data_IF_077160114719
#
_entry.id   IF_077160114719
#
_cell.length_a   1.000
_cell.length_b   1.000
_cell.length_c   1.000
_cell.angle_alpha   90.00
_cell.angle_beta   90.00
_cell.angle_gamma   90.00
#
_symmetry.space_group_name_H-M   'P 1'
#
loop_
_entity.id
_entity.type
_entity.pdbx_description
1 polymer ?
#
# COMPACT_ATOMS: atom_id res chain seq x y z
N UNK A 1 12.99 -13.89 -4.98
CA UNK A 1 11.46 -13.73 -5.00
C UNK A 1 10.99 -15.14 -4.96
N UNK A 2 9.96 -15.11 -4.10
CA UNK A 2 8.97 -16.24 -4.39
C UNK A 2 7.76 -16.16 -4.75
N UNK A 3 6.79 -14.98 -4.66
CA UNK A 3 5.71 -15.06 -5.89
C UNK A 3 5.95 -15.53 -7.22
N UNK A 4 6.90 -15.05 -7.71
CA UNK A 4 7.05 -15.00 -9.26
C UNK A 4 7.22 -16.21 -9.63
N UNK A 5 7.74 -17.43 -8.49
CA UNK A 5 8.44 -18.65 -9.08
C UNK A 5 6.88 -19.36 -8.58
N UNK A 6 5.94 -19.03 -8.19
CA UNK A 6 4.68 -20.26 -7.32
C UNK A 6 3.51 -19.45 -8.04
N UNK A 7 3.65 -18.54 -8.02
CA UNK A 7 2.24 -17.53 -8.88
C UNK A 7 2.15 -16.97 -10.27
N UNK A 8 3.00 -17.66 -11.34
CA UNK A 8 3.06 -17.52 -12.64
C UNK A 8 2.37 -15.89 -13.23
N UNK A 9 1.22 -16.11 -13.05
CA UNK A 9 0.23 -15.38 -13.45
C UNK A 9 -0.25 -13.70 -12.56
N UNK A 10 0.22 -13.54 -11.25
CA UNK A 10 0.12 -12.69 -10.55
C UNK A 10 1.42 -11.58 -10.77
N UNK A 11 0.64 -10.34 -10.81
CA UNK A 11 1.85 -9.55 -10.55
C UNK A 11 1.77 -9.06 -8.98
N UNK A 12 2.89 -8.76 -8.90
CA UNK A 12 3.17 -8.47 -7.50
C UNK A 12 3.37 -6.81 -7.28
N UNK A 13 2.88 -6.19 -6.63
CA UNK A 13 3.53 -4.58 -6.68
C UNK A 13 3.24 -4.46 -5.23
N UNK A 14 4.28 -3.61 -4.90
CA UNK A 14 4.61 -3.25 -3.92
C UNK A 14 4.20 -1.73 -3.23
N UNK A 15 3.51 -1.94 -1.96
CA UNK A 15 2.62 -0.42 -1.49
C UNK A 15 3.29 0.36 -1.58
N UNK A 16 3.03 1.65 -2.28
CA UNK A 16 3.31 3.31 -2.35
C UNK A 16 3.72 3.48 -0.79
N UNK A 17 2.71 3.46 0.13
CA UNK A 17 2.66 3.59 1.31
C UNK A 17 3.70 3.07 2.10
N UNK A 18 4.00 1.96 2.08
CA UNK A 18 5.36 1.81 3.00
C UNK A 18 7.15 1.66 2.29
N UNK A 19 6.82 2.24 0.93
CA UNK A 19 7.90 2.51 0.54
C UNK A 19 8.04 4.03 0.70
N UNK A 20 6.87 4.73 0.48
CA UNK A 20 6.85 6.60 1.03
C UNK A 20 7.52 6.29 2.90
N UNK A 21 6.73 5.30 3.51
CA UNK A 21 7.41 5.09 5.05
C UNK A 21 8.59 4.57 5.17
N UNK A 22 9.12 3.92 3.94
CA UNK A 22 10.54 3.52 4.58
C UNK A 22 11.80 4.63 4.22
N UNK A 23 11.47 5.84 3.43
CA UNK A 23 12.20 6.73 3.13
C UNK A 23 11.81 8.48 4.24
N UNK A 24 10.87 7.92 4.73
CA UNK A 24 9.99 9.28 5.30
C UNK A 24 11.02 10.16 5.83
N UNK A 25 11.69 9.85 6.60
CA UNK A 25 13.53 11.01 7.19
C UNK A 25 13.77 11.16 6.38
N UNK A 26 14.18 10.80 5.41
CA UNK A 26 15.26 11.42 4.15
C UNK A 26 14.23 12.33 3.52
N UNK A 27 12.61 12.09 3.46
CA UNK A 27 12.13 12.96 2.41
C UNK A 27 11.38 13.99 3.57
N UNK A 28 11.54 14.01 4.93
CA UNK A 28 11.60 15.31 5.88
C UNK A 28 12.35 15.87 5.78
N UNK A 29 13.59 15.64 5.47
CA UNK A 29 14.69 16.77 5.30
C UNK A 29 14.59 17.25 4.04
N UNK A 30 13.87 16.81 3.32
CA UNK A 30 14.18 17.64 1.83
C UNK A 30 13.26 18.74 1.61
N UNK A 31 11.83 18.10 2.16
CA UNK A 31 10.56 18.86 2.51
C UNK A 31 10.91 20.34 3.63
N UNK A 32 11.95 20.11 4.44
CA UNK A 32 12.80 21.22 4.97
C UNK A 32 13.32 22.57 4.18
N UNK A 33 14.03 21.85 2.95
CA UNK A 33 14.93 22.26 2.50
C UNK A 33 14.33 23.19 1.40
N UNK A 34 13.20 22.10 0.51
CA UNK A 34 12.21 22.88 -0.61
C UNK A 34 10.90 22.61 -0.15
N UNK A 35 10.45 23.87 -0.03
CA UNK A 35 9.03 24.55 0.50
C UNK A 35 7.74 23.30 -0.25
N UNK A 36 8.22 23.60 -1.75
CA UNK A 36 7.09 23.15 -2.64
C UNK A 36 7.62 21.43 -2.97
N UNK A 37 8.32 21.14 -2.56
CA UNK A 37 8.59 19.48 -3.12
C UNK A 37 7.72 18.51 -2.68
N UNK A 38 7.21 18.41 -1.46
CA UNK A 38 5.96 17.87 -1.28
C UNK A 38 4.43 17.85 -2.49
N UNK A 39 4.45 18.50 -2.35
CA UNK A 39 3.30 18.99 -3.29
C UNK A 39 3.47 18.56 -4.85
N UNK A 40 4.63 18.84 -5.32
CA UNK A 40 5.39 18.51 -6.54
C UNK A 40 5.53 16.91 -6.86
N UNK A 41 5.94 16.08 -5.55
CA UNK A 41 6.10 15.17 -5.57
C UNK A 41 4.82 14.35 -5.71
N UNK A 42 4.01 14.76 -4.82
CA UNK A 42 2.62 14.77 -4.66
C UNK A 42 2.02 14.39 -6.77
N UNK A 43 2.37 15.24 -6.95
CA UNK A 43 1.73 15.68 -8.32
C UNK A 43 2.63 14.37 -9.74
N UNK A 44 3.69 14.55 -9.17
CA UNK A 44 4.44 13.60 -9.99
C UNK A 44 3.84 12.16 -9.92
N UNK A 45 4.00 11.70 -8.51
CA UNK A 45 3.47 10.40 -7.97
C UNK A 45 1.98 10.00 -8.58
N UNK A 46 1.17 10.78 -8.83
CA UNK A 46 -0.61 10.88 -8.62
C UNK A 46 -1.11 10.94 -10.13
N UNK A 47 -0.56 12.23 -10.79
CA UNK A 47 -0.91 12.75 -11.96
C UNK A 47 -0.75 11.62 -13.49
N UNK A 48 0.41 11.40 -13.70
CA UNK A 48 0.94 10.57 -14.75
C UNK A 48 0.19 9.46 -15.06
N UNK A 49 -0.58 9.49 -16.30
CA UNK A 49 -1.05 8.63 -16.68
C UNK A 49 0.05 6.98 -17.35
N UNK A 50 0.54 7.21 -18.00
CA UNK A 50 1.83 6.77 -18.73
C UNK A 50 3.00 6.59 -18.16
N UNK A 51 3.47 5.40 -18.50
CA UNK A 51 5.36 6.01 -18.14
C UNK A 51 6.41 7.16 -18.43
N UNK A 52 5.84 6.56 -19.55
CA UNK A 52 6.54 7.86 -20.39
C UNK A 52 6.16 9.39 -19.22
N UNK A 53 5.07 9.70 -19.30
CA UNK A 53 5.03 11.15 -18.52
C UNK A 53 5.38 11.31 -16.99
N UNK A 54 5.60 9.81 -16.25
CA UNK A 54 5.91 9.57 -15.18
C UNK A 54 7.55 10.17 -14.81
N UNK A 55 8.14 9.63 -16.50
CA UNK A 55 10.03 9.71 -16.21
C UNK A 55 10.25 10.55 -16.45
N UNK A 56 9.07 11.69 -17.39
CA UNK A 56 9.58 12.75 -18.04
C UNK A 56 9.35 13.67 -16.55
N UNK A 57 8.17 13.69 -15.70
CA UNK A 57 8.11 14.25 -14.52
C UNK A 57 8.93 14.15 -13.54
N UNK A 58 9.51 12.97 -13.36
CA UNK A 58 10.15 12.62 -12.53
C UNK A 58 11.83 13.13 -12.50
N UNK A 59 12.16 13.03 -13.92
CA UNK A 59 13.36 13.94 -14.07
C UNK A 59 13.56 15.30 -13.80
N UNK A 60 12.02 16.10 -14.00
CA UNK A 60 11.74 17.34 -14.10
C UNK A 60 12.14 17.95 -12.63
N UNK A 61 11.48 16.77 -11.78
CA UNK A 61 11.37 17.13 -10.51
C UNK A 61 12.82 17.07 -9.82
N UNK A 62 13.50 16.23 -10.23
CA UNK A 62 15.10 15.56 -9.45
C UNK A 62 16.11 16.51 -9.97
N UNK A 63 15.70 17.69 -11.43
CA UNK A 63 16.52 18.45 -11.92
C UNK A 63 16.01 19.69 -10.98
N UNK A 64 15.28 19.78 -10.84
CA UNK A 64 14.00 21.35 -10.19
C UNK A 64 14.71 21.46 -8.99
N UNK A 65 15.34 20.46 -8.25
CA UNK A 65 15.16 20.23 -6.65
C UNK A 65 17.09 19.84 -6.50
N UNK A 66 18.22 19.61 -7.56
CA UNK A 66 18.92 19.54 -7.63
C UNK A 66 19.54 17.90 -6.88
N UNK A 67 18.64 17.12 -7.36
CA UNK A 67 18.39 15.65 -6.28
C UNK A 67 19.24 14.31 -6.97
N UNK A 68 19.07 14.62 -8.59
CA UNK A 68 19.55 13.66 -9.18
C UNK A 68 20.91 12.62 -8.69
N UNK A 69 21.70 12.99 -8.05
CA UNK A 69 22.61 12.61 -7.47
C UNK A 69 22.19 12.21 -5.59
N UNK A 70 21.11 12.14 -5.70
CA UNK A 70 20.27 10.91 -3.79
C UNK A 70 20.59 9.89 -4.04
N UNK A 71 21.19 9.30 -3.58
CA UNK A 71 21.34 7.39 -3.31
C UNK A 71 19.97 6.74 -2.98
N UNK A 72 19.02 7.57 -2.33
CA UNK A 72 17.50 7.04 -2.14
C UNK A 72 16.74 6.96 -2.85
N UNK A 73 16.39 7.97 -3.47
CA UNK A 73 15.80 8.99 -4.32
C UNK A 73 15.94 7.69 -5.85
N UNK A 74 17.69 7.95 -6.20
CA UNK A 74 17.92 6.61 -6.90
C UNK A 74 17.61 5.24 -6.65
N UNK A 75 18.03 4.63 -5.65
CA UNK A 75 16.90 3.46 -5.26
C UNK A 75 15.67 3.29 -5.54
N UNK A 76 14.80 4.54 -5.21
CA UNK A 76 13.32 4.69 -5.54
C UNK A 76 13.16 4.36 -7.77
N UNK A 77 14.01 5.14 -7.92
CA UNK A 77 13.83 4.85 -9.69
C UNK A 77 14.35 3.79 -10.13
N UNK A 78 15.20 3.21 -9.13
CA UNK A 78 15.26 1.61 -9.97
C UNK A 78 14.23 0.46 -9.73
N UNK A 79 13.76 0.76 -8.49
CA UNK A 79 12.26 0.21 -7.93
C UNK A 79 10.93 0.60 -8.91
N UNK A 80 11.57 1.84 -9.46
CA UNK A 80 9.81 2.39 -9.95
C UNK A 80 8.55 1.43 -10.25
N UNK A 81 9.14 0.39 -11.76
CA UNK A 81 8.23 -0.27 -12.36
C UNK A 81 7.83 -1.27 -11.28
N UNK A 82 7.92 -1.51 -10.01
CA UNK A 82 7.18 -2.44 -8.91
C UNK A 82 5.79 -1.34 -7.84
N UNK A 83 6.47 0.07 -8.47
CA UNK A 83 5.30 0.61 -7.58
C UNK A 83 4.23 1.54 -7.51
N UNK A 84 4.95 2.34 -8.66
CA UNK A 84 4.21 3.70 -9.46
C UNK A 84 3.16 2.61 -10.30
N UNK A 85 2.07 3.78 -10.18
CA UNK A 85 1.03 3.11 -10.96
C UNK A 85 0.82 3.71 -12.30
N UNK A 86 1.67 4.23 -12.83
CA UNK A 86 1.80 4.37 -14.15
C UNK A 86 2.24 3.36 -14.94
N UNK A 87 3.06 2.60 -14.61
CA UNK A 87 3.46 0.87 -15.26
C UNK A 87 2.34 0.15 -14.50
N UNK A 88 1.45 -0.05 -14.00
CA UNK A 88 0.16 -1.19 -13.80
C UNK A 88 -1.11 -0.65 -14.47
N UNK A 89 -1.62 0.64 -15.01
CA UNK A 89 -2.83 1.21 -15.05
C UNK A 89 -3.49 0.32 -16.02
N UNK A 90 -2.73 -0.25 -17.22
CA UNK A 90 -3.54 -1.05 -17.54
C UNK A 90 -4.22 -2.41 -17.33
N UNK A 91 -3.89 -2.80 -16.27
CA UNK A 91 -3.95 -4.13 -15.29
C UNK A 91 -5.76 -3.94 -14.02
N UNK A 92 -6.38 -4.43 -14.97
CA UNK A 92 -7.62 -3.96 -13.98
C UNK A 92 -7.39 -4.54 -12.29
N UNK A 93 -7.02 -4.03 -11.58
CA UNK A 93 -7.50 -4.47 -10.38
C UNK A 93 -8.83 -4.47 -9.68
N UNK A 94 -9.53 -5.41 -9.63
CA UNK A 94 -10.75 -5.28 -9.23
C UNK A 94 -10.66 -5.06 -7.76
N UNK A 95 -9.80 -4.67 -7.12
CA UNK A 95 -9.27 -4.28 -5.39
C UNK A 95 -9.01 -2.98 -5.46
N UNK A 96 -9.31 -1.98 -4.23
CA UNK A 96 -8.63 -1.10 -4.09
C UNK A 96 -7.17 -1.01 -4.45
N UNK A 97 -6.93 0.14 -4.69
CA UNK A 97 -5.45 0.09 -4.98
C UNK A 97 -4.48 0.81 -3.82
N UNK A 98 -6.26 1.46 -2.54
CA UNK A 98 -5.23 1.87 -1.23
C UNK A 98 -5.15 0.75 -0.11
N UNK A 99 -4.27 1.23 0.28
CA UNK A 99 -3.77 0.45 1.47
C UNK A 99 -4.92 0.15 2.65
N UNK A 100 -5.89 0.56 2.34
CA UNK A 100 -7.39 0.74 3.54
C UNK A 100 -7.58 -0.62 4.01
N UNK A 101 -7.28 -1.67 3.08
CA UNK A 101 -7.66 -3.14 3.25
C UNK A 101 -6.80 -3.71 4.56
N UNK A 102 -5.28 -3.35 4.29
CA UNK A 102 -4.27 -3.60 5.18
C UNK A 102 -4.72 -2.82 6.40
N UNK A 103 -4.58 -1.64 6.42
CA UNK A 103 -4.48 -0.52 7.13
C UNK A 103 -5.85 -0.88 8.36
N UNK A 104 -7.08 -1.66 7.69
CA UNK A 104 -8.20 -1.55 8.54
C UNK A 104 -8.30 -3.55 9.31
N UNK A 105 -7.48 -3.56 8.82
CA UNK A 105 -6.70 -5.58 9.43
C UNK A 105 -5.98 -4.86 10.46
N UNK A 106 -4.86 -4.27 10.00
CA UNK A 106 -4.08 -3.92 11.18
C UNK A 106 -4.70 -2.82 12.32
N UNK A 107 -5.52 -1.93 12.14
CA UNK A 107 -5.92 -1.62 13.06
C UNK A 107 -6.86 -2.24 13.95
N UNK A 108 -7.73 -3.30 13.09
CA UNK A 108 -8.35 -4.32 14.13
C UNK A 108 -7.06 -5.24 15.00
N UNK A 109 -6.29 -5.52 14.68
CA UNK A 109 -5.56 -6.43 15.06
C UNK A 109 -4.87 -5.53 16.11
N UNK A 110 -4.21 -4.06 16.11
CA UNK A 110 -3.98 -3.52 17.23
C UNK A 110 -4.29 -3.14 18.22
N UNK A 111 -6.14 -2.91 17.71
CA UNK A 111 -6.75 -2.20 18.57
C UNK A 111 -7.52 -3.69 19.67
N UNK A 112 -7.92 -4.39 19.45
CA UNK A 112 -8.12 -5.88 20.46
C UNK A 112 -7.39 -6.97 20.53
N UNK A 113 -6.10 -7.08 19.71
CA UNK A 113 -5.52 -8.56 19.99
C UNK A 113 -4.30 -8.68 20.08
N UNK A 114 -3.58 -7.55 19.78
CA UNK A 114 -2.19 -7.59 19.52
C UNK A 114 -1.68 -6.09 20.68
N UNK A 115 -0.32 -7.27 20.89
CA UNK A 115 0.30 -5.50 21.78
C UNK A 115 1.71 -5.72 20.59
N UNK A 116 2.69 -4.99 20.68
CA UNK A 116 3.93 -4.46 19.83
C UNK A 116 5.12 -5.06 20.71
N UNK A 117 4.88 -5.20 21.93
CA UNK A 117 6.27 -6.04 23.18
C UNK A 117 5.74 -7.39 23.11
N UNK A 118 4.29 -8.22 22.47
CA UNK A 118 4.58 -9.34 22.55
C UNK A 118 5.19 -10.55 21.66
N UNK A 119 5.40 -11.81 22.61
CA UNK A 119 6.56 -12.86 21.78
C UNK A 119 5.50 -13.25 20.49
N UNK A 120 6.05 -14.43 19.74
CA UNK A 120 5.38 -14.54 18.36
C UNK A 120 4.66 -15.72 18.58
N UNK A 121 4.39 -16.52 19.57
CA UNK A 121 3.94 -17.62 19.33
C UNK A 121 2.56 -16.73 20.23
N UNK A 122 2.47 -15.71 21.06
CA UNK A 122 1.32 -15.32 21.59
C UNK A 122 0.29 -14.31 20.74
N UNK A 123 1.50 -13.65 20.09
CA UNK A 123 0.71 -13.04 18.55
C UNK A 123 0.42 -14.04 17.53
N UNK A 124 0.76 -15.38 16.97
CA UNK A 124 0.23 -15.85 16.31
C UNK A 124 -1.16 -16.60 17.07
N UNK A 125 -1.26 -17.11 18.61
CA UNK A 125 -2.68 -17.29 18.56
C UNK A 125 -3.51 -16.28 18.62
N UNK A 126 -3.12 -14.73 18.90
CA UNK A 126 -4.10 -13.64 19.08
C UNK A 126 -4.45 -13.27 17.26
N UNK A 127 -3.50 -13.54 16.47
CA UNK A 127 -4.10 -13.76 15.11
C UNK A 127 -5.26 -14.28 14.75
N UNK A 128 -4.77 -15.83 15.10
CA UNK A 128 -5.93 -16.86 14.97
C UNK A 128 -7.46 -16.56 15.21
N UNK A 129 -7.20 -16.22 17.09
CA UNK A 129 -8.52 -16.07 17.50
C UNK A 129 -9.32 -14.81 17.01
N UNK A 130 -8.49 -13.72 16.55
CA UNK A 130 -9.22 -12.55 15.92
C UNK A 130 -9.79 -13.30 14.11
N UNK A 131 -9.17 -14.15 13.44
CA UNK A 131 -9.83 -14.48 12.34
C UNK A 131 -11.09 -15.51 12.57
N UNK A 132 -10.80 -16.42 13.33
CA UNK A 132 -11.82 -17.04 13.76
C UNK A 132 -13.47 -16.24 14.40
N UNK A 133 -13.33 -15.26 15.08
CA UNK A 133 -14.41 -14.54 15.73
C UNK A 133 -14.92 -13.58 14.43
N UNK A 134 -13.78 -13.45 13.43
CA UNK A 134 -14.57 -12.78 12.53
C UNK A 134 -15.14 -13.57 11.96
N UNK A 135 -14.76 -14.73 10.87
CA UNK A 135 -15.48 -15.84 10.56
C UNK A 135 -16.79 -15.89 10.77
N UNK A 136 -16.96 -15.90 12.37
CA UNK A 136 -18.27 -16.01 12.92
C UNK A 136 -19.70 -15.21 12.93
N UNK A 137 -19.23 -14.01 12.85
CA UNK A 137 -19.31 -12.59 12.53
C UNK A 137 -19.91 -12.66 11.13
N UNK A 138 -19.15 -12.83 9.84
CA UNK A 138 -19.31 -12.95 8.99
C UNK A 138 -20.92 -14.17 8.77
N UNK A 139 -20.50 -15.25 9.06
CA UNK A 139 -21.79 -16.11 9.13
C UNK A 139 -22.75 -15.64 9.82
N UNK A 140 -22.74 -15.20 10.88
CA UNK A 140 -23.93 -14.50 11.61
C UNK A 140 -24.59 -13.34 10.89
N UNK A 141 -23.96 -12.52 10.05
CA UNK A 141 -24.10 -11.28 9.16
C UNK A 141 -25.09 -11.94 7.82
N UNK A 142 -24.62 -13.25 7.52
CA UNK A 142 -25.08 -13.96 6.05
C UNK A 142 -26.44 -14.42 6.47
N UNK A 143 -26.88 -15.30 7.65
CA UNK A 143 -27.97 -16.03 8.19
C UNK A 143 -28.69 -14.82 8.08
N UNK A 144 -28.40 -13.46 9.21
CA UNK A 144 -29.48 -12.95 9.14
C UNK A 144 -29.59 -11.64 8.17
N UNK A 145 -29.34 -11.58 6.92
CA UNK A 145 -28.87 -10.93 5.66
C UNK A 145 -29.98 -12.23 5.13
N UNK A 146 -29.89 -13.29 5.26
CA UNK A 146 -30.68 -14.33 4.40
C UNK A 146 -32.59 -14.33 4.48
N UNK A 147 -32.03 -14.73 6.42
CA UNK A 147 -33.53 -14.28 6.74
C UNK A 147 -34.52 -13.34 6.54
N UNK A 148 -34.23 -12.01 6.00
CA UNK A 148 -34.57 -10.58 5.94
C UNK A 148 -34.94 -11.11 4.67
N UNK A 149 -34.32 -11.67 4.03
CA UNK A 149 -34.47 -11.47 2.44
C UNK A 149 -35.73 -12.80 2.02
N UNK A 150 -36.18 -13.53 3.02
CA UNK A 150 -36.90 -14.69 2.83
C UNK A 150 -38.58 -13.62 2.89
N UNK A 151 -39.59 -13.19 2.07
CA UNK A 151 -40.81 -12.69 1.92
C UNK A 151 -41.52 -13.56 3.06
N UNK A 152 -42.29 -12.19 3.71
CA UNK A 152 -43.48 -13.28 4.33
C UNK A 152 -44.60 -13.25 4.06
N UNK A 153 -44.84 -14.81 3.55
CA UNK A 153 -46.48 -14.92 3.07
C UNK A 153 -47.59 -14.38 3.96
#
# INVERSE_FOLDING_TARGET
>A
AAIPKVFLRTHHRLCRWHIMKKIKDHLSKVYLEHDTFKEDLAAVLNHPLMPAEFEAAWHDLMDTYNLQNDTILLGLWEERTTWISAYWKEIFCARMTSAQRSESMNHILKKGFVKETQVLHIFARQVNECIQKRHQLEVAETIASTVRATPTL
#
